data_IF_594358686390
#
_entry.id   IF_594358686390
#
_cell.length_a   1.000
_cell.length_b   1.000
_cell.length_c   1.000
_cell.angle_alpha   90.00
_cell.angle_beta   90.00
_cell.angle_gamma   90.00
#
_symmetry.space_group_name_H-M   'P 1'
#
loop_
_entity.id
_entity.type
_entity.pdbx_description
1 polymer ?
#
# COMPACT_ATOMS: atom_id res chain seq x y z
N UNK A 1 41.34 -0.65 29.03
CA UNK A 1 41.80 -0.04 28.19
C UNK A 1 40.34 1.31 27.82
N UNK A 2 40.17 2.48 28.06
CA UNK A 2 38.82 2.75 26.90
C UNK A 2 38.55 3.05 25.47
N UNK A 3 39.55 2.74 25.18
CA UNK A 3 39.53 2.97 23.26
C UNK A 3 39.42 1.66 23.11
N UNK A 4 40.02 0.52 23.75
CA UNK A 4 39.41 -0.55 23.18
C UNK A 4 37.99 -1.12 22.96
N UNK A 5 37.33 -0.43 24.44
CA UNK A 5 35.69 -0.93 24.80
C UNK A 5 35.28 0.02 23.63
N UNK A 6 35.53 1.04 23.48
CA UNK A 6 35.04 2.24 22.67
C UNK A 6 35.28 1.60 20.93
N UNK A 7 36.17 0.85 20.38
CA UNK A 7 36.58 0.20 19.44
C UNK A 7 35.71 -0.76 19.06
N UNK A 8 35.41 -1.45 19.97
CA UNK A 8 34.60 -2.91 19.86
C UNK A 8 33.41 -2.46 20.02
N UNK A 9 32.65 -1.38 20.70
CA UNK A 9 31.41 -0.96 20.72
C UNK A 9 30.95 -0.24 19.41
N UNK A 10 32.07 0.25 18.71
CA UNK A 10 32.45 0.93 17.86
C UNK A 10 32.00 0.01 16.51
N UNK A 11 32.64 -1.41 16.70
CA UNK A 11 32.52 -2.50 15.41
C UNK A 11 31.28 -2.69 15.84
N UNK A 12 30.78 -3.07 16.82
CA UNK A 12 29.89 -4.02 17.30
C UNK A 12 27.98 -3.16 16.66
N UNK A 13 28.43 -1.57 17.09
CA UNK A 13 27.62 -1.07 16.69
C UNK A 13 27.44 -0.40 15.16
N UNK A 14 28.47 -1.37 14.51
CA UNK A 14 28.26 -0.69 13.11
C UNK A 14 27.07 -1.13 12.34
N UNK A 15 27.03 -2.70 11.99
CA UNK A 15 25.99 -3.35 12.30
C UNK A 15 24.55 -2.94 12.92
N UNK A 16 24.73 -2.49 14.39
CA UNK A 16 24.04 -2.10 15.24
C UNK A 16 23.40 -0.57 14.86
N UNK A 17 24.01 0.17 14.17
CA UNK A 17 24.00 1.71 13.89
C UNK A 17 23.20 1.62 12.53
N UNK A 18 23.60 0.39 11.70
CA UNK A 18 22.90 0.52 10.44
C UNK A 18 21.39 0.24 10.41
N UNK A 19 21.49 -1.23 11.41
CA UNK A 19 19.68 -1.41 12.20
C UNK A 19 18.89 -0.17 12.38
N UNK A 20 19.66 0.65 13.29
CA UNK A 20 19.12 1.87 13.76
C UNK A 20 19.14 2.49 12.62
N UNK A 21 19.86 3.02 12.56
CA UNK A 21 19.73 3.77 11.13
C UNK A 21 18.47 3.39 9.93
N UNK A 22 18.57 2.18 9.72
CA UNK A 22 17.23 2.07 9.58
C UNK A 22 15.85 2.07 9.72
N UNK A 23 16.05 2.15 10.92
CA UNK A 23 14.52 2.11 11.48
C UNK A 23 14.43 3.50 11.88
N UNK A 24 15.35 4.06 12.64
CA UNK A 24 14.90 5.62 12.44
C UNK A 24 14.64 6.16 11.09
N UNK A 25 15.05 5.84 9.57
CA UNK A 25 14.94 5.81 8.56
C UNK A 25 13.60 5.38 7.72
N UNK A 26 12.76 4.71 8.23
CA UNK A 26 11.49 3.88 8.08
C UNK A 26 10.76 5.32 8.99
N UNK A 27 10.79 5.19 10.27
CA UNK A 27 10.04 5.80 11.19
C UNK A 27 10.13 7.38 10.67
N UNK A 28 11.07 8.01 10.10
CA UNK A 28 11.16 9.07 9.67
C UNK A 28 10.43 9.38 8.57
N UNK A 29 10.51 8.25 7.53
CA UNK A 29 9.93 8.40 6.38
C UNK A 29 8.55 8.39 6.71
N UNK A 30 8.07 7.63 7.82
CA UNK A 30 6.36 7.80 8.06
C UNK A 30 6.09 8.54 8.67
N UNK A 31 6.75 9.43 9.09
CA UNK A 31 6.58 10.68 9.77
C UNK A 31 6.26 11.48 9.22
N UNK A 32 7.18 12.24 7.92
CA UNK A 32 7.30 12.97 7.12
C UNK A 32 6.35 12.91 5.91
N UNK A 33 5.98 11.53 5.52
CA UNK A 33 5.23 11.18 4.16
C UNK A 33 4.05 10.95 4.22
N UNK A 34 3.27 10.41 5.34
CA UNK A 34 2.66 9.17 5.70
C UNK A 34 1.47 10.15 5.34
N UNK A 35 0.79 11.73 5.35
CA UNK A 35 -0.29 12.29 4.91
C UNK A 35 -0.14 12.49 3.56
N UNK A 36 0.86 12.31 2.58
CA UNK A 36 1.14 13.06 1.10
C UNK A 36 0.89 11.30 0.77
N UNK A 37 1.41 9.98 1.50
CA UNK A 37 0.76 8.68 0.88
C UNK A 37 -0.66 8.55 1.15
N UNK A 38 -1.57 9.12 1.88
CA UNK A 38 -2.70 8.52 2.12
C UNK A 38 -3.25 9.08 0.82
N UNK A 39 -3.14 10.60 1.12
CA UNK A 39 -3.49 11.40 0.46
C UNK A 39 -3.96 10.74 -1.23
N UNK A 40 -2.06 10.37 -1.53
CA UNK A 40 -2.34 9.89 -3.09
C UNK A 40 -2.99 9.12 -3.36
N UNK A 41 -3.36 7.84 -2.18
CA UNK A 41 -3.41 6.56 -2.35
C UNK A 41 -5.39 7.06 -2.40
N UNK A 42 -5.88 8.13 -1.78
CA UNK A 42 -7.32 8.34 -1.42
C UNK A 42 -7.50 9.30 -2.59
N UNK A 43 -6.63 9.39 -3.44
CA UNK A 43 -7.16 10.06 -4.98
C UNK A 43 -7.21 8.87 -5.89
N UNK A 44 -6.87 8.03 -6.02
CA UNK A 44 -6.29 6.66 -6.46
C UNK A 44 -7.72 6.23 -6.35
N UNK A 45 -7.86 5.74 -4.82
CA UNK A 45 -8.64 4.79 -4.65
C UNK A 45 -9.82 4.88 -4.35
N UNK A 46 -10.28 6.18 -4.05
CA UNK A 46 -11.41 7.18 -3.51
C UNK A 46 -12.23 6.73 -2.38
N UNK A 47 -11.55 5.33 -1.48
CA UNK A 47 -12.18 4.80 -0.56
C UNK A 47 -11.39 5.44 0.70
N UNK A 48 -11.49 5.77 1.86
CA UNK A 48 -11.08 5.90 3.03
C UNK A 48 -9.90 4.82 3.83
N UNK A 49 -11.03 3.58 3.92
CA UNK A 49 -10.50 2.12 4.60
C UNK A 49 -9.49 1.65 3.44
N UNK A 50 -9.62 1.45 2.40
CA UNK A 50 -8.94 1.24 1.61
C UNK A 50 -7.33 2.01 1.26
N UNK A 51 -7.63 3.08 1.25
CA UNK A 51 -6.53 3.97 1.26
C UNK A 51 -5.64 4.01 2.14
N UNK A 52 -6.21 4.26 3.71
CA UNK A 52 -5.59 3.68 4.89
C UNK A 52 -4.56 2.16 5.01
N UNK A 53 -5.45 1.01 4.28
CA UNK A 53 -4.78 -0.16 3.81
C UNK A 53 -3.43 0.10 2.68
N UNK A 54 -4.00 0.49 1.49
CA UNK A 54 -2.83 1.01 1.01
C UNK A 54 -1.73 1.82 1.36
N UNK A 55 -1.77 2.86 1.81
CA UNK A 55 -0.75 3.18 2.77
C UNK A 55 0.24 2.71 3.91
N UNK A 56 -0.86 1.87 4.67
CA UNK A 56 0.06 0.74 6.02
C UNK A 56 0.74 -0.45 4.91
N UNK A 57 0.37 -0.84 3.87
CA UNK A 57 1.27 -1.58 2.48
C UNK A 57 2.14 -1.06 2.58
N UNK A 58 2.53 0.17 1.66
CA UNK A 58 3.40 1.31 1.15
C UNK A 58 4.27 1.27 2.05
N UNK A 59 4.15 1.30 3.04
CA UNK A 59 5.14 1.47 4.55
C UNK A 59 5.77 0.08 4.73
N UNK A 60 5.13 -1.02 4.79
CA UNK A 60 5.50 -2.00 5.22
C UNK A 60 6.96 -2.53 3.78
N UNK A 61 6.03 -2.19 2.44
CA UNK A 61 6.94 -2.44 1.72
C UNK A 61 8.18 -1.72 1.51
N UNK A 62 8.27 -0.50 1.64
CA UNK A 62 9.13 0.28 1.86
C UNK A 62 10.07 -0.06 3.30
N UNK A 63 9.70 0.00 4.24
CA UNK A 63 10.69 -1.00 5.28
C UNK A 63 11.43 -2.21 4.72
N UNK A 64 10.80 -3.38 3.71
CA UNK A 64 11.11 -4.28 3.35
C UNK A 64 12.15 -4.14 2.57
N UNK A 65 12.39 -3.24 1.72
CA UNK A 65 12.71 -2.50 0.61
C UNK A 65 14.46 -1.98 0.81
N UNK A 66 14.15 -1.22 2.14
CA UNK A 66 15.34 -0.41 2.17
C UNK A 66 16.51 -0.55 2.16
N UNK A 67 16.75 -1.88 2.77
CA UNK A 67 17.74 -2.46 2.69
C UNK A 67 18.51 -2.20 1.30
N UNK A 68 17.53 -2.05 0.52
CA UNK A 68 18.08 -2.14 -0.65
C UNK A 68 18.47 -1.18 -1.84
N UNK A 69 18.01 -0.18 -0.62
CA UNK A 69 17.70 1.34 -1.44
C UNK A 69 18.59 1.81 -1.13
N UNK A 70 19.50 2.65 -2.46
CA UNK A 70 20.61 3.25 -2.76
C UNK A 70 20.70 4.67 -2.79
N UNK A 71 20.00 5.46 -2.56
CA UNK A 71 19.75 6.78 -2.20
C UNK A 71 19.75 7.16 -3.81
N UNK A 72 19.60 6.22 -4.88
CA UNK A 72 19.58 6.75 -6.03
C UNK A 72 18.36 8.07 -6.37
N UNK A 73 16.86 7.86 -5.90
CA UNK A 73 15.36 8.86 -6.04
C UNK A 73 15.62 9.21 -4.90
N UNK A 74 14.97 10.35 -4.92
CA UNK A 74 14.40 10.77 -3.65
C UNK A 74 13.49 9.73 -3.26
N UNK A 75 13.89 9.90 -1.55
CA UNK A 75 12.65 9.39 -0.90
C UNK A 75 11.19 9.35 -1.43
N UNK A 76 10.34 10.08 -1.13
CA UNK A 76 9.76 10.97 -1.87
C UNK A 76 8.82 9.91 -3.07
N UNK A 77 10.10 10.28 -4.26
CA UNK A 77 9.72 9.48 -5.25
C UNK A 77 9.85 8.41 -5.41
N UNK A 78 10.83 7.33 -4.54
CA UNK A 78 10.78 6.32 -4.50
C UNK A 78 9.11 5.59 -3.05
N UNK A 79 8.83 5.81 -2.26
CA UNK A 79 7.25 5.81 -2.09
C UNK A 79 6.50 6.01 -3.02
N UNK A 80 6.37 6.91 -3.30
CA UNK A 80 5.29 7.48 -4.45
C UNK A 80 5.23 5.97 -5.33
N UNK A 81 6.20 5.61 -6.04
CA UNK A 81 6.32 4.34 -6.89
C UNK A 81 5.62 3.23 -6.06
N UNK A 82 5.82 3.10 -4.89
CA UNK A 82 5.52 1.89 -4.01
C UNK A 82 4.03 1.58 -3.52
N UNK A 83 3.77 3.19 -3.54
CA UNK A 83 2.38 3.60 -2.92
C UNK A 83 1.24 2.85 -4.23
N UNK A 84 1.50 4.02 -5.60
CA UNK A 84 0.87 3.53 -7.31
C UNK A 84 0.71 2.02 -6.75
N UNK A 85 1.97 1.39 -6.92
CA UNK A 85 2.17 -0.37 -7.29
C UNK A 85 1.09 -0.73 -6.32
N UNK A 86 1.13 -0.55 -4.96
CA UNK A 86 -0.36 -0.97 -4.05
C UNK A 86 -1.55 -0.49 -4.52
N UNK A 87 -1.50 0.60 -5.12
CA UNK A 87 -2.95 1.30 -4.98
C UNK A 87 -3.50 0.47 -6.52
N UNK A 88 -2.65 0.00 -7.59
CA UNK A 88 -2.99 -0.51 -8.67
C UNK A 88 -3.23 -1.96 -8.37
N UNK A 89 -2.52 -2.59 -7.28
CA UNK A 89 -2.83 -3.71 -7.26
C UNK A 89 -4.49 -4.17 -6.40
N UNK A 90 -4.93 -3.11 -5.50
CA UNK A 90 -5.64 -2.86 -5.33
C UNK A 90 -7.28 -3.00 -5.87
N UNK A 91 -6.62 -1.78 -7.17
CA UNK A 91 -7.58 -1.71 -7.91
C UNK A 91 -7.94 -2.65 -9.12
N UNK A 92 -6.71 -3.25 -9.75
CA UNK A 92 -6.76 -4.82 -9.88
C UNK A 92 -8.09 -6.17 -9.56
N UNK A 93 -7.91 -6.09 -8.09
CA UNK A 93 -8.50 -6.96 -7.18
C UNK A 93 -9.94 -6.40 -7.25
N UNK A 94 -10.41 -5.00 -7.54
CA UNK A 94 -11.68 -4.31 -7.41
C UNK A 94 -12.28 -4.62 -8.49
N UNK A 95 -11.47 -4.58 -9.77
CA UNK A 95 -12.32 -4.98 -11.11
C UNK A 95 -12.05 -6.05 -11.68
N UNK A 96 -11.47 -7.49 -10.96
CA UNK A 96 -11.65 -8.75 -11.09
C UNK A 96 -12.73 -9.40 -10.09
N UNK A 97 -13.08 -8.59 -8.93
CA UNK A 97 -14.34 -8.69 -8.20
C UNK A 97 -15.64 -8.14 -8.77
N UNK A 98 -15.76 -7.22 -9.47
CA UNK A 98 -16.60 -6.31 -10.13
C UNK A 98 -17.24 -7.35 -11.14
N UNK A 99 -16.13 -7.85 -12.01
CA UNK A 99 -16.19 -8.41 -13.28
C UNK A 99 -16.86 -9.69 -12.87
N UNK A 100 -16.30 -10.12 -11.86
CA UNK A 100 -16.81 -12.04 -11.16
C UNK A 100 -18.36 -11.26 -10.87
N UNK A 101 -18.72 -10.41 -10.19
CA UNK A 101 -20.28 -9.95 -9.52
C UNK A 101 -21.13 -9.91 -10.95
N UNK A 102 -20.40 -9.17 -11.87
CA UNK A 102 -21.47 -8.93 -12.84
C UNK A 102 -21.14 -10.44 -14.16
N UNK A 103 -20.88 -11.05 -13.59
CA UNK A 103 -20.97 -12.86 -14.64
C UNK A 103 -21.96 -13.16 -13.81
N UNK A 104 -21.48 -13.69 -12.52
CA UNK A 104 -22.52 -14.18 -11.54
C UNK A 104 -23.92 -13.21 -11.94
N UNK A 105 -24.18 -12.17 -11.63
CA UNK A 105 -25.64 -11.29 -11.94
C UNK A 105 -26.11 -12.15 -12.86
N UNK A 106 -25.53 -11.84 -14.24
CA UNK A 106 -25.39 -12.06 -15.94
C UNK A 106 -26.10 -13.23 -16.06
N UNK A 107 -25.57 -14.62 -15.14
CA UNK A 107 -25.75 -15.73 -14.80
C UNK A 107 -26.90 -15.73 -14.24
N UNK A 108 -27.50 -15.57 -13.45
CA UNK A 108 -28.16 -15.32 -12.65
C UNK A 108 -29.54 -14.96 -12.87
N UNK A 109 -29.22 -14.00 -13.75
CA UNK A 109 -30.41 -13.12 -15.11
C UNK A 109 -30.45 -13.84 -15.84
N UNK A 110 -30.19 -14.68 -16.81
CA UNK A 110 -30.38 -15.81 -17.68
C UNK A 110 -31.04 -16.88 -17.11
N UNK A 111 -31.06 -17.75 -15.59
CA UNK A 111 -32.17 -18.32 -14.53
C UNK A 111 -32.98 -17.87 -14.39
N UNK A 112 -33.46 -17.03 -14.35
CA UNK A 112 -34.92 -16.02 -14.26
C UNK A 112 -35.23 -15.28 -15.50
N UNK A 113 -36.57 -15.61 -15.50
CA UNK A 113 -37.46 -14.80 -16.27
C UNK A 113 -37.77 -13.43 -16.93
N UNK A 114 -37.04 -12.78 -15.17
CA UNK A 114 -37.51 -11.10 -15.06
C UNK A 114 -36.38 -10.81 -14.09
N UNK A 115 -35.44 -9.60 -14.16
CA UNK A 115 -35.15 -9.24 -13.25
C UNK A 115 -35.66 -8.28 -12.28
N UNK A 116 -35.03 -8.53 -11.04
CA UNK A 116 -35.64 -8.04 -9.76
C UNK A 116 -35.04 -6.48 -9.52
N UNK A 117 -35.66 -5.95 -8.89
CA UNK A 117 -35.48 -4.37 -8.16
C UNK A 117 -33.72 -4.45 -7.39
N UNK A 118 -33.68 -5.38 -6.76
CA UNK A 118 -32.64 -5.68 -5.57
C UNK A 118 -31.52 -6.04 -7.07
N UNK A 119 -31.55 -6.44 -7.61
CA UNK A 119 -30.20 -6.80 -8.46
C UNK A 119 -30.07 -5.84 -9.38
N UNK A 120 -31.18 -4.61 -10.25
CA UNK A 120 -30.71 -3.62 -10.51
C UNK A 120 -29.89 -2.76 -8.96
N UNK A 121 -30.42 -2.87 -8.17
CA UNK A 121 -29.85 -1.88 -6.76
C UNK A 121 -28.16 -2.29 -6.35
N UNK A 122 -27.66 -3.80 -6.04
CA UNK A 122 -26.65 -4.33 -6.42
C UNK A 122 -25.69 -4.24 -7.26
N UNK A 123 -26.17 -4.22 -8.62
CA UNK A 123 -25.34 -4.38 -9.68
C UNK A 123 -25.20 -2.45 -9.53
N UNK A 124 -25.67 -1.38 -9.25
CA UNK A 124 -25.96 -0.46 -9.15
C UNK A 124 -24.85 -0.40 -7.92
N UNK A 125 -24.38 -0.58 -7.15
CA UNK A 125 -23.78 -0.10 -5.83
C UNK A 125 -22.16 -1.14 -6.22
N UNK A 126 -22.26 -1.92 -7.19
CA UNK A 126 -20.90 -2.18 -7.54
C UNK A 126 -20.20 -1.62 -8.74
N UNK A 127 -21.25 -0.52 -9.96
CA UNK A 127 -20.68 0.31 -10.68
C UNK A 127 -20.36 1.42 -9.50
N UNK A 128 -21.01 2.07 -8.78
CA UNK A 128 -20.72 3.23 -7.30
C UNK A 128 -19.33 2.70 -6.91
N UNK A 129 -19.12 1.70 -6.66
CA UNK A 129 -17.61 1.29 -6.67
C UNK A 129 -16.30 1.34 -7.11
N UNK A 130 -16.68 1.55 -7.93
CA UNK A 130 -15.42 1.69 -9.00
C UNK A 130 -14.36 3.04 -9.05
#
# INVERSE_FOLDING_TARGET
>A
MPNQSVYQMTRISRTSQQEIALELSIESLVREYFLYIRRLAFSILDDLPEADDATQETFISAHRALIGFRNEAEPKTWLTAIAVNACRGRLHIRKAHQLLTSTLQSLHLQKRTSPTTEEHMIQNEVDQSI
#
